data_IF_719412117188
#
_entry.id   IF_719412117188
#
_cell.length_a   1.000
_cell.length_b   1.000
_cell.length_c   1.000
_cell.angle_alpha   90.00
_cell.angle_beta   90.00
_cell.angle_gamma   90.00
#
_symmetry.space_group_name_H-M   'P 1'
#
loop_
_entity.id
_entity.type
_entity.pdbx_description
1 polymer ?
#
# COMPACT_ATOMS: atom_id res chain seq x y z
N UNK A 1 -28.03 -49.63 -23.11
CA UNK A 1 -28.92 -48.53 -23.09
C UNK A 1 -28.08 -48.37 -21.68
N UNK A 2 -26.69 -48.07 -21.19
CA UNK A 2 -26.42 -47.19 -19.82
C UNK A 2 -24.49 -47.12 -19.68
N UNK A 3 -24.06 -46.93 -21.35
CA UNK A 3 -22.43 -46.60 -20.91
C UNK A 3 -22.57 -45.30 -21.55
N UNK A 4 -23.63 -44.23 -22.08
CA UNK A 4 -23.34 -42.75 -22.07
C UNK A 4 -23.49 -42.27 -21.06
N UNK A 5 -24.26 -42.50 -20.18
CA UNK A 5 -24.65 -41.53 -19.18
C UNK A 5 -23.64 -41.36 -18.03
N UNK A 6 -22.86 -42.53 -17.90
CA UNK A 6 -21.48 -42.45 -17.01
C UNK A 6 -20.36 -41.42 -17.29
N UNK A 7 -20.09 -41.45 -18.44
CA UNK A 7 -19.13 -40.72 -18.59
C UNK A 7 -19.37 -39.34 -18.98
N UNK A 8 -20.72 -38.90 -18.99
CA UNK A 8 -21.06 -37.49 -18.67
C UNK A 8 -20.79 -37.00 -17.32
N UNK A 9 -21.39 -38.10 -16.02
CA UNK A 9 -20.65 -37.23 -14.99
C UNK A 9 -19.82 -37.70 -14.68
N UNK A 10 -19.11 -38.10 -14.99
CA UNK A 10 -17.47 -37.92 -14.70
C UNK A 10 -16.56 -36.55 -15.18
N UNK A 11 -17.16 -36.34 -16.98
CA UNK A 11 -16.73 -34.82 -17.03
C UNK A 11 -17.55 -33.83 -16.25
N UNK A 12 -19.18 -33.99 -15.82
CA UNK A 12 -19.24 -33.15 -15.17
C UNK A 12 -18.55 -32.91 -13.49
N UNK A 13 -17.94 -34.04 -12.66
CA UNK A 13 -17.75 -33.87 -11.65
C UNK A 13 -16.06 -32.98 -11.70
N UNK A 14 -15.67 -32.47 -13.11
CA UNK A 14 -14.42 -32.71 -13.24
C UNK A 14 -13.97 -30.78 -13.23
N UNK A 15 -15.42 -29.86 -13.12
CA UNK A 15 -14.99 -28.89 -13.17
C UNK A 15 -15.79 -28.14 -12.61
N UNK A 16 -16.04 -28.43 -11.22
CA UNK A 16 -16.26 -27.69 -9.89
C UNK A 16 -15.34 -27.36 -8.91
N UNK A 17 -14.61 -27.77 -9.17
CA UNK A 17 -12.70 -27.21 -8.36
C UNK A 17 -12.52 -25.76 -8.69
N UNK A 18 -12.68 -25.05 -9.49
CA UNK A 18 -12.38 -23.70 -9.27
C UNK A 18 -13.33 -23.02 -7.98
N UNK A 19 -12.41 -23.54 -6.91
CA UNK A 19 -12.28 -22.55 -6.01
C UNK A 19 -11.79 -20.92 -5.98
N UNK A 20 -12.65 -19.85 -6.75
CA UNK A 20 -12.22 -18.89 -6.48
C UNK A 20 -11.96 -18.77 -5.49
N UNK A 21 -10.48 -18.17 -5.10
CA UNK A 21 -9.60 -17.69 -3.48
C UNK A 21 -10.72 -16.09 -3.97
N UNK A 22 -11.73 -16.11 -3.29
CA UNK A 22 -12.69 -14.54 -3.14
C UNK A 22 -11.33 -13.81 -2.04
N UNK A 23 -11.20 -12.79 -2.67
CA UNK A 23 -10.05 -11.97 -1.86
C UNK A 23 -8.78 -11.71 -1.64
N UNK A 24 -8.00 -12.61 -2.39
CA UNK A 24 -6.47 -12.13 -2.40
C UNK A 24 -6.22 -11.43 -2.89
N UNK A 25 -5.22 -10.50 -2.47
CA UNK A 25 -4.22 -9.60 -3.35
C UNK A 25 -3.08 -9.20 -3.15
N UNK A 26 -2.28 -8.61 -3.46
CA UNK A 26 -0.60 -8.22 -2.97
C UNK A 26 -0.55 -8.44 -1.32
N UNK A 27 -1.11 -7.77 -0.62
CA UNK A 27 -0.92 -7.61 0.58
C UNK A 27 -1.13 -9.05 2.03
N UNK A 28 -2.44 -9.47 0.95
CA UNK A 28 -2.59 -11.50 1.74
C UNK A 28 -2.42 -12.00 0.81
N UNK A 29 -1.42 -12.30 -0.05
CA UNK A 29 -0.81 -13.24 -0.38
C UNK A 29 0.86 -13.55 -0.27
N UNK A 30 1.11 -12.93 1.07
CA UNK A 30 2.16 -12.53 1.03
C UNK A 30 2.67 -13.34 2.11
N UNK A 31 1.76 -14.14 3.22
CA UNK A 31 1.76 -14.78 3.73
C UNK A 31 2.21 -13.68 5.30
N UNK A 32 2.70 -12.45 5.29
CA UNK A 32 3.18 -12.48 6.23
C UNK A 32 2.43 -12.28 7.41
N UNK A 33 3.44 -12.36 8.81
CA UNK A 33 2.75 -12.21 10.28
C UNK A 33 3.02 -11.35 11.09
N UNK A 34 4.00 -10.41 10.42
CA UNK A 34 4.05 -9.28 11.55
C UNK A 34 3.63 -7.63 11.08
N UNK A 35 3.39 -6.72 11.28
CA UNK A 35 3.32 -6.00 11.14
C UNK A 35 4.16 -4.89 9.91
N UNK A 36 5.33 -5.16 10.33
CA UNK A 36 6.50 -4.90 9.44
C UNK A 36 7.04 -5.01 8.57
N UNK A 37 6.74 -6.30 8.89
CA UNK A 37 6.28 -7.04 7.07
C UNK A 37 5.55 -6.85 6.20
N UNK A 38 4.26 -6.67 6.48
CA UNK A 38 2.93 -6.11 5.76
C UNK A 38 3.55 -5.18 5.12
N UNK A 39 3.62 -3.90 6.08
CA UNK A 39 3.82 -2.57 5.60
C UNK A 39 5.19 -2.03 4.90
N UNK A 40 6.04 -3.45 4.78
CA UNK A 40 7.26 -3.41 4.09
C UNK A 40 6.80 -3.95 2.00
N UNK A 41 5.27 -4.38 2.53
CA UNK A 41 4.80 -5.20 0.95
C UNK A 41 4.82 -4.03 -0.12
N UNK A 42 3.71 -3.57 0.01
CA UNK A 42 3.48 -2.40 -0.79
C UNK A 42 2.92 -0.98 0.55
N UNK A 43 2.97 -0.08 -0.18
CA UNK A 43 2.25 1.20 0.39
C UNK A 43 0.81 1.19 0.52
N UNK A 44 -0.50 0.03 -0.48
CA UNK A 44 -1.25 -0.16 -0.42
C UNK A 44 -1.91 -0.66 1.20
N UNK A 45 -1.43 -1.36 1.56
CA UNK A 45 -1.07 -2.32 2.51
C UNK A 45 -1.45 -1.66 4.00
N UNK A 46 -2.01 -2.26 4.98
CA UNK A 46 -2.29 -1.74 6.15
C UNK A 46 -2.34 -3.16 6.89
N UNK A 47 -2.36 -2.73 8.48
CA UNK A 47 -2.13 -3.81 9.98
C UNK A 47 -3.23 -3.43 10.38
N UNK A 48 -4.08 -4.17 11.18
CA UNK A 48 -4.93 -4.40 12.22
C UNK A 48 -4.36 -5.12 13.28
N UNK A 49 -4.27 -4.04 14.75
CA UNK A 49 -3.72 -4.82 15.64
C UNK A 49 -4.28 -5.12 16.28
N UNK A 50 -5.77 -4.65 16.58
CA UNK A 50 -6.96 -5.43 17.31
C UNK A 50 -6.86 -6.51 17.87
N UNK A 51 -6.63 -7.32 19.10
CA UNK A 51 -6.72 -8.52 19.41
C UNK A 51 -7.78 -9.22 18.78
N UNK A 52 -9.18 -8.70 19.31
CA UNK A 52 -10.08 -9.69 18.43
C UNK A 52 -10.13 -9.54 17.00
N UNK A 53 -9.16 -9.07 15.80
CA UNK A 53 -9.03 -9.13 15.16
C UNK A 53 -8.68 -10.69 14.25
N UNK A 54 -9.44 -11.21 13.51
CA UNK A 54 -9.08 -12.69 13.19
C UNK A 54 -8.93 -13.68 14.29
N UNK A 55 -9.67 -13.19 15.39
CA UNK A 55 -10.10 -14.19 16.49
C UNK A 55 -10.90 -15.47 15.54
N UNK A 56 -11.26 -16.78 15.89
CA UNK A 56 -11.84 -17.41 16.27
C UNK A 56 -12.59 -18.11 14.67
N UNK A 57 -11.33 -18.07 13.94
CA UNK A 57 -11.26 -18.86 12.58
C UNK A 57 -11.54 -18.31 11.03
N UNK A 58 -11.46 -17.05 11.47
CA UNK A 58 -12.16 -15.95 10.24
C UNK A 58 -11.08 -16.15 9.70
N UNK A 59 -10.90 -16.58 8.35
CA UNK A 59 -9.43 -16.14 7.24
C UNK A 59 -9.20 -15.57 7.21
N UNK A 60 -9.73 -13.78 7.81
CA UNK A 60 -9.33 -12.83 8.03
C UNK A 60 -7.97 -12.34 7.84
N UNK A 61 -7.36 -12.05 6.97
CA UNK A 61 -5.70 -11.84 7.72
C UNK A 61 -5.35 -10.12 8.11
N UNK A 62 -4.55 -10.10 9.24
CA UNK A 62 -4.31 -8.84 9.90
C UNK A 62 -3.67 -8.10 8.95
N UNK A 63 -3.66 -8.18 7.54
CA UNK A 63 -2.64 -7.14 6.73
C UNK A 63 -3.34 -7.51 5.20
N UNK A 64 -3.76 -6.81 4.61
CA UNK A 64 -5.07 -6.62 3.59
C UNK A 64 -4.77 -4.88 3.42
N UNK A 65 -5.70 -4.10 2.47
CA UNK A 65 -5.97 -2.91 1.99
C UNK A 65 -6.48 -2.39 2.84
N UNK A 66 -6.42 -1.23 3.22
CA UNK A 66 -7.03 -0.32 4.44
C UNK A 66 -8.73 -0.30 4.44
N UNK A 67 -9.31 -0.38 3.13
CA UNK A 67 -10.48 -0.73 3.33
C UNK A 67 -10.87 -2.07 3.28
N UNK A 68 -10.37 -3.01 3.36
CA UNK A 68 -10.79 -4.19 3.66
C UNK A 68 -11.12 -4.83 5.02
N UNK A 69 -9.71 -3.92 5.69
CA UNK A 69 -10.04 -4.16 6.93
C UNK A 69 -10.95 -3.51 7.59
N UNK A 70 -11.25 -2.18 7.03
CA UNK A 70 -12.19 -1.68 7.76
C UNK A 70 -13.78 -2.15 7.45
N UNK A 71 -14.03 -2.79 6.60
CA UNK A 71 -15.42 -3.28 6.04
C UNK A 71 -14.65 -4.80 6.76
N UNK A 72 -13.57 -5.34 7.26
CA UNK A 72 -13.84 -6.60 8.12
C UNK A 72 -13.88 -6.26 9.45
N UNK A 73 -14.75 -5.36 9.83
CA UNK A 73 -14.58 -4.60 11.01
C UNK A 73 -12.87 -4.53 11.90
N UNK A 74 -12.12 -3.82 11.45
CA UNK A 74 -10.78 -2.77 12.31
C UNK A 74 -11.54 -1.93 12.65
N UNK A 75 -11.34 -1.24 13.17
CA UNK A 75 -12.02 0.22 13.91
C UNK A 75 -10.14 1.40 13.43
N UNK A 76 -10.54 2.66 13.00
CA UNK A 76 -9.82 3.42 12.65
C UNK A 76 -8.53 3.68 13.73
N UNK A 77 -8.77 3.44 14.89
CA UNK A 77 -7.88 3.23 16.00
C UNK A 77 -7.09 2.11 16.13
N UNK A 78 -7.55 0.87 15.29
CA UNK A 78 -7.05 -0.34 15.50
C UNK A 78 -5.71 -0.07 14.33
N UNK A 79 -6.07 0.30 13.16
CA UNK A 79 -5.31 0.22 12.17
C UNK A 79 -4.22 0.82 11.51
N UNK A 80 -3.01 0.36 11.14
CA UNK A 80 -1.34 0.79 11.23
C UNK A 80 -1.36 1.17 9.85
N UNK A 81 -1.53 2.37 9.49
CA UNK A 81 -1.38 2.95 8.21
C UNK A 81 -0.39 4.07 8.10
N UNK A 82 0.89 4.03 7.92
CA UNK A 82 1.74 5.34 7.88
C UNK A 82 1.69 5.72 6.31
N UNK A 83 1.61 6.64 6.15
CA UNK A 83 1.42 7.27 4.85
C UNK A 83 2.88 8.38 4.57
N UNK A 84 3.76 8.48 3.20
CA UNK A 84 4.73 9.15 3.42
C UNK A 84 4.27 10.55 2.77
N UNK A 85 5.26 11.74 3.38
CA UNK A 85 4.70 13.08 3.87
C UNK A 85 5.87 13.56 3.29
N UNK A 86 6.14 15.33 2.47
CA UNK A 86 6.76 15.68 2.21
C UNK A 86 6.24 17.58 3.00
N UNK A 87 7.53 17.96 3.34
CA UNK A 87 7.76 19.25 3.96
C UNK A 87 8.22 20.36 3.64
N UNK A 88 8.57 21.75 3.25
CA UNK A 88 8.83 22.23 2.98
C UNK A 88 10.15 23.13 3.99
N UNK A 89 10.95 22.79 3.95
CA UNK A 89 11.82 23.82 4.98
C UNK A 89 12.80 24.73 4.36
N UNK A 90 12.90 24.99 3.64
CA UNK A 90 13.50 26.35 2.52
C UNK A 90 13.22 26.64 1.71
N UNK A 91 12.36 27.89 0.97
CA UNK A 91 11.95 28.10 -0.23
C UNK A 91 11.62 29.45 -0.48
N UNK A 92 13.37 29.80 -0.65
CA UNK A 92 13.36 31.16 -1.37
C UNK A 92 13.40 31.34 -2.78
N UNK A 93 12.07 32.46 -2.71
CA UNK A 93 12.31 32.55 -4.47
C UNK A 93 13.91 32.77 -5.60
N UNK A 94 13.49 31.98 -6.53
CA UNK A 94 14.56 32.21 -7.77
C UNK A 94 15.28 33.99 -7.84
N UNK A 95 16.29 33.91 -8.46
CA UNK A 95 17.13 35.27 -8.20
C UNK A 95 16.44 36.02 -9.80
N UNK A 96 15.73 37.29 -10.01
CA UNK A 96 15.67 37.77 -11.23
C UNK A 96 16.85 37.96 -12.06
N UNK A 97 18.04 38.30 -11.71
CA UNK A 97 19.56 38.36 -12.14
C UNK A 97 20.47 37.89 -11.32
N UNK A 98 21.50 37.66 -11.82
CA UNK A 98 22.93 36.86 -11.61
C UNK A 98 23.81 38.06 -10.86
N UNK A 99 22.90 39.28 -10.72
CA UNK A 99 23.86 40.13 -10.17
C UNK A 99 24.20 40.74 -8.69
N UNK A 100 25.21 39.93 -7.99
CA UNK A 100 25.20 40.39 -6.95
C UNK A 100 26.52 39.30 -6.45
N UNK A 101 26.98 39.09 -5.03
CA UNK A 101 27.75 38.79 -4.92
C UNK A 101 27.23 36.58 -5.07
N UNK A 102 27.79 35.83 -5.38
CA UNK A 102 27.33 34.54 -6.04
C UNK A 102 26.49 33.89 -4.66
N UNK A 103 26.48 34.26 -3.42
CA UNK A 103 26.34 33.69 -2.28
C UNK A 103 24.39 33.73 -1.94
N UNK A 104 23.86 34.69 -2.46
CA UNK A 104 22.79 35.32 -3.03
C UNK A 104 21.84 35.06 -4.03
N UNK A 105 22.61 34.57 -5.07
CA UNK A 105 21.70 33.68 -6.34
C UNK A 105 20.85 32.75 -5.93
N UNK A 106 20.14 32.97 -6.19
CA UNK A 106 18.66 31.43 -6.12
C UNK A 106 18.60 30.87 -7.34
N UNK A 107 19.15 29.99 -7.88
CA UNK A 107 19.04 29.24 -8.94
C UNK A 107 17.90 27.95 -9.03
N UNK A 108 17.74 27.91 -7.46
CA UNK A 108 16.66 26.29 -7.33
C UNK A 108 16.08 26.53 -6.25
N UNK A 109 14.58 26.41 -6.27
CA UNK A 109 13.44 25.94 -5.42
C UNK A 109 12.78 25.14 -5.19
N UNK A 110 12.24 24.63 -3.90
CA UNK A 110 12.75 24.73 -2.89
C UNK A 110 14.60 24.09 -2.83
N UNK A 111 15.06 25.27 -1.57
CA UNK A 111 15.93 24.72 -1.25
C UNK A 111 16.59 23.43 -0.36
N UNK A 112 15.31 23.04 0.58
CA UNK A 112 15.82 22.15 1.76
C UNK A 112 14.45 21.65 2.20
N UNK A 113 13.91 19.86 1.75
CA UNK A 113 12.92 19.30 2.02
C UNK A 113 13.01 18.53 3.18
N UNK A 114 12.21 17.97 3.54
CA UNK A 114 12.16 17.05 4.60
C UNK A 114 11.01 15.90 4.16
N UNK A 115 11.66 14.96 3.81
CA UNK A 115 10.53 13.83 3.29
C UNK A 115 10.56 12.46 4.48
N UNK A 116 9.65 12.08 4.48
CA UNK A 116 8.78 10.72 5.47
C UNK A 116 8.61 9.77 4.67
N UNK A 117 9.67 8.61 4.37
CA UNK A 117 8.84 7.60 3.24
C UNK A 117 8.61 6.52 4.11
N UNK A 118 7.33 5.85 3.72
CA UNK A 118 6.87 4.65 3.91
C UNK A 118 7.90 3.79 2.98
N UNK A 119 8.15 2.41 3.83
CA UNK A 119 8.65 1.39 2.63
C UNK A 119 8.27 1.41 1.40
N UNK A 120 8.78 0.57 0.75
CA UNK A 120 8.03 0.61 -0.99
C UNK A 120 7.14 1.77 -1.52
N UNK A 121 7.03 3.11 -1.31
CA UNK A 121 6.32 3.69 -1.31
C UNK A 121 7.77 4.74 -2.26
N UNK A 122 6.96 5.12 -3.72
CA UNK A 122 7.79 6.31 -4.36
C UNK A 122 7.18 7.91 -3.42
N UNK A 123 7.57 8.54 -3.34
CA UNK A 123 6.90 10.00 -3.15
C UNK A 123 7.33 10.94 -4.31
N UNK A 124 6.77 12.00 -5.23
CA UNK A 124 7.03 12.69 -6.15
C UNK A 124 7.08 14.37 -5.82
N UNK A 125 8.27 14.74 -5.79
CA UNK A 125 8.71 15.67 -5.41
C UNK A 125 7.92 17.10 -6.74
N UNK A 126 6.88 17.71 -6.38
CA UNK A 126 6.45 18.65 -7.21
C UNK A 126 6.97 20.29 -7.01
N UNK A 127 6.95 20.85 -7.67
CA UNK A 127 7.48 22.16 -7.90
C UNK A 127 8.88 22.45 -7.81
N UNK A 128 9.17 21.06 -8.15
CA UNK A 128 11.14 21.53 -8.38
C UNK A 128 11.31 23.05 -9.78
N UNK A 129 11.79 23.98 -9.14
CA UNK A 129 11.64 24.99 -10.27
C UNK A 129 13.35 25.34 -10.32
N UNK A 130 14.00 24.58 -11.89
CA UNK A 130 15.40 25.14 -11.35
C UNK A 130 15.48 26.44 -12.79
N UNK A 131 16.13 27.44 -12.56
CA UNK A 131 16.86 28.22 -13.65
C UNK A 131 17.40 28.20 -14.79
#
# INVERSE_FOLDING_TARGET
MGTFFDRLWIFSGLLLASSEVLGSNICTSRGVSTCRQCLAVHPSCAWCFKEEFGQGGSSVSRCDLKQNLLDGGCTEEGLEFPFSTLSVQKDTPLSDKASGAADDVTQIRPQKLRLTLRPAACYYCHGLLVL
#
